data_IF_062808620606
#
_entry.id   IF_062808620606
#
_cell.length_a   1.000
_cell.length_b   1.000
_cell.length_c   1.000
_cell.angle_alpha   90.00
_cell.angle_beta   90.00
_cell.angle_gamma   90.00
#
_symmetry.space_group_name_H-M   'P 1'
#
loop_
_entity.id
_entity.type
_entity.pdbx_description
1 polymer ?
#
# COMPACT_ATOMS: atom_id res chain seq x y z
N UNK A 1 27.91 -4.57 -0.99
CA UNK A 1 27.50 -3.19 0.45
C UNK A 1 26.24 -4.06 0.74
N UNK A 2 26.29 -4.35 2.21
CA UNK A 2 25.23 -5.21 2.45
C UNK A 2 23.82 -3.82 2.16
N UNK A 3 22.48 -4.05 1.87
CA UNK A 3 21.16 -4.02 1.24
C UNK A 3 20.83 -3.10 2.63
N UNK A 4 20.55 -1.97 2.20
CA UNK A 4 20.20 -0.77 3.68
C UNK A 4 18.77 -0.66 4.11
N UNK A 5 18.04 -1.50 2.92
CA UNK A 5 16.44 -1.53 2.73
C UNK A 5 15.77 -2.34 2.82
N UNK A 6 14.93 -2.39 3.62
CA UNK A 6 13.94 -3.45 3.36
C UNK A 6 12.80 -3.52 3.30
N UNK A 7 12.00 -4.16 2.03
CA UNK A 7 10.33 -3.71 1.56
C UNK A 7 9.41 -5.24 2.47
N UNK A 8 8.68 -4.82 3.45
CA UNK A 8 7.68 -5.69 3.79
C UNK A 8 6.67 -5.63 2.97
N UNK A 9 5.90 -6.74 2.76
CA UNK A 9 4.88 -6.32 1.65
C UNK A 9 3.66 -7.96 2.46
N UNK A 10 2.79 -6.96 1.95
CA UNK A 10 1.47 -8.26 2.41
C UNK A 10 0.10 -7.60 1.13
N UNK A 11 0.48 -8.71 -0.19
CA UNK A 11 -0.61 -8.87 -1.02
C UNK A 11 -1.43 -9.86 -0.82
N UNK A 12 -2.64 -9.77 -1.54
CA UNK A 12 -3.59 -10.58 -1.53
C UNK A 12 -3.98 -10.86 -3.15
N UNK A 13 -3.72 -10.05 -3.96
CA UNK A 13 -4.12 -10.18 -5.55
C UNK A 13 -3.08 -9.78 -6.47
N UNK A 14 -1.62 -10.05 -5.98
CA UNK A 14 -0.71 -9.62 -6.51
C UNK A 14 0.00 -8.12 -6.69
N UNK A 15 -1.39 -6.86 -6.92
CA UNK A 15 -0.91 -5.34 -7.21
C UNK A 15 0.53 -4.79 -6.41
N UNK A 16 0.56 -5.05 -5.06
CA UNK A 16 1.55 -4.92 -3.82
C UNK A 16 2.69 -5.52 -4.15
N UNK A 17 2.60 -6.93 -4.60
CA UNK A 17 3.84 -7.60 -4.42
C UNK A 17 4.47 -6.84 -5.53
N UNK A 18 3.83 -6.85 -7.05
CA UNK A 18 4.48 -6.18 -8.59
C UNK A 18 5.47 -4.65 -7.88
N UNK A 19 4.24 -3.84 -7.01
CA UNK A 19 5.20 -2.51 -7.18
C UNK A 19 6.25 -2.62 -5.68
N UNK A 20 6.39 -3.62 -4.81
CA UNK A 20 7.16 -4.24 -4.04
C UNK A 20 8.70 -4.57 -4.82
N UNK A 21 8.20 -5.61 -5.92
CA UNK A 21 9.18 -6.26 -6.90
C UNK A 21 9.99 -4.68 -7.36
N UNK A 22 9.27 -4.18 -7.61
CA UNK A 22 9.33 -2.57 -9.17
C UNK A 22 10.08 -1.65 -7.91
N UNK A 23 10.36 -1.88 -6.90
CA UNK A 23 10.56 -0.79 -5.74
C UNK A 23 12.31 -0.99 -5.92
N UNK A 24 12.25 -2.48 -5.15
CA UNK A 24 13.25 -3.40 -4.42
C UNK A 24 13.90 -3.14 -6.06
N UNK A 25 13.76 -3.92 -6.92
CA UNK A 25 14.68 -3.78 -8.62
C UNK A 25 15.58 -2.07 -8.77
N UNK A 26 14.48 -1.17 -8.14
CA UNK A 26 15.10 0.32 -8.27
C UNK A 26 16.24 0.46 -6.80
N UNK A 27 16.65 0.06 -5.86
CA UNK A 27 16.48 0.42 -4.68
C UNK A 27 17.65 -0.86 -4.69
N UNK A 28 17.80 -1.57 -5.02
CA UNK A 28 18.42 -3.02 -4.52
C UNK A 28 17.70 -3.30 -3.25
N UNK A 29 16.63 -3.12 -2.91
CA UNK A 29 16.23 -3.58 -1.10
C UNK A 29 15.62 -5.17 -0.95
N UNK A 30 15.85 -5.80 -0.18
CA UNK A 30 15.35 -7.03 0.50
C UNK A 30 14.15 -6.98 0.41
N UNK A 31 13.21 -8.03 -0.03
CA UNK A 31 11.88 -8.14 0.08
C UNK A 31 11.43 -9.23 0.97
N UNK A 32 10.62 -8.73 2.44
CA UNK A 32 10.05 -10.16 2.65
C UNK A 32 8.51 -10.09 2.99
N UNK A 33 7.91 -11.14 3.04
CA UNK A 33 6.23 -11.22 3.44
C UNK A 33 6.02 -10.85 4.58
N UNK A 34 5.10 -9.85 4.61
CA UNK A 34 4.85 -9.32 6.16
C UNK A 34 4.48 -10.72 6.86
N UNK A 35 4.06 -11.72 6.81
CA UNK A 35 3.24 -12.29 8.23
C UNK A 35 4.53 -13.49 9.06
N UNK A 36 5.76 -13.32 8.49
CA UNK A 36 6.93 -14.13 9.23
C UNK A 36 7.94 -13.10 9.32
N UNK A 37 7.72 -12.12 9.11
CA UNK A 37 9.18 -11.43 10.04
C UNK A 37 9.34 -10.87 11.19
N UNK A 38 10.22 -11.04 11.56
CA UNK A 38 10.89 -10.74 12.61
C UNK A 38 11.62 -9.72 12.78
N UNK A 39 11.44 -9.00 14.18
CA UNK A 39 11.73 -7.69 14.15
C UNK A 39 14.04 -7.92 14.23
N UNK A 40 14.66 -9.24 14.48
CA UNK A 40 15.58 -9.55 14.06
C UNK A 40 16.22 -9.66 12.48
N UNK A 41 15.22 -9.69 12.05
CA UNK A 41 15.79 -9.94 10.01
C UNK A 41 16.13 -8.46 9.52
N UNK A 42 14.90 -7.60 10.11
CA UNK A 42 14.99 -6.13 10.08
C UNK A 42 15.94 -5.22 10.50
N UNK A 43 16.96 -5.84 11.42
CA UNK A 43 17.70 -4.73 12.47
C UNK A 43 18.99 -3.94 11.70
N UNK A 44 19.02 -4.87 10.22
CA UNK A 44 20.35 -3.92 9.99
C UNK A 44 20.54 -3.39 8.72
N UNK A 45 19.15 -3.36 8.80
CA UNK A 45 18.27 -1.90 7.60
C UNK A 45 18.14 -0.53 8.54
N UNK A 46 18.42 0.23 7.38
CA UNK A 46 18.13 1.77 7.91
C UNK A 46 16.95 2.58 7.42
N UNK A 47 16.38 1.59 5.96
CA UNK A 47 14.70 2.17 5.74
C UNK A 47 14.11 0.79 5.50
N UNK A 48 12.85 1.13 5.87
CA UNK A 48 11.59 -0.16 6.15
C UNK A 48 10.70 0.71 5.52
N UNK A 49 10.66 -0.37 4.51
CA UNK A 49 9.42 0.24 3.53
C UNK A 49 7.82 -0.51 3.61
N UNK A 50 6.71 -0.33 4.09
CA UNK A 50 5.60 -1.45 4.31
C UNK A 50 4.49 -1.50 3.16
N UNK A 51 4.36 -2.40 2.74
CA UNK A 51 3.79 -2.42 1.01
C UNK A 51 2.40 -2.88 1.31
N UNK A 52 1.32 -2.67 1.96
CA UNK A 52 0.24 -3.41 1.60
C UNK A 52 -1.10 -2.67 0.71
N UNK A 53 -1.90 -3.68 0.25
CA UNK A 53 -3.48 -3.12 -0.27
C UNK A 53 -4.20 -2.85 0.63
N UNK A 54 -5.10 -1.51 0.60
CA UNK A 54 -6.48 -1.03 0.88
C UNK A 54 -7.31 -2.13 0.79
N UNK A 55 -8.10 -2.18 2.28
CA UNK A 55 -9.29 -3.35 1.73
C UNK A 55 -10.07 -2.76 2.48
N UNK A 56 -11.53 -2.22 2.18
CA UNK A 56 -12.52 -1.89 3.29
C UNK A 56 -11.48 -0.80 4.08
N UNK A 57 -11.23 0.30 3.16
CA UNK A 57 -10.52 0.88 4.47
C UNK A 57 -9.32 -0.01 6.18
N UNK A 58 -9.04 -1.18 5.48
CA UNK A 58 -8.21 -1.61 6.65
C UNK A 58 -6.68 -1.73 5.44
N UNK A 59 -5.67 -1.79 5.68
CA UNK A 59 -4.16 -1.69 5.53
C UNK A 59 -4.14 -3.06 5.55
N UNK A 60 -3.92 -4.27 4.58
CA UNK A 60 -3.06 -5.35 4.78
C UNK A 60 -2.00 -5.58 5.93
N UNK A 61 -0.83 -4.75 5.48
CA UNK A 61 0.55 -5.21 6.27
C UNK A 61 0.44 -4.28 7.61
N UNK A 62 -0.94 -3.28 8.10
CA UNK A 62 -1.20 -2.89 9.61
C UNK A 62 -0.26 -3.52 10.67
N UNK A 63 -0.95 -4.90 10.66
CA UNK A 63 -1.02 -5.82 11.96
C UNK A 63 0.73 -6.30 12.32
N UNK A 64 1.51 -6.39 11.34
CA UNK A 64 3.25 -6.83 10.94
C UNK A 64 3.53 -5.26 11.34
N UNK A 65 3.24 -4.38 10.64
CA UNK A 65 3.61 -3.25 10.81
C UNK A 65 3.62 -2.85 12.44
N UNK A 66 2.23 -2.74 13.61
CA UNK A 66 2.01 -2.57 13.91
C UNK A 66 2.74 -3.10 15.49
N UNK A 67 3.37 -4.45 14.97
CA UNK A 67 4.00 -5.57 15.77
C UNK A 67 5.41 -5.10 16.07
N UNK A 68 5.93 -4.21 14.72
CA UNK A 68 7.27 -4.23 14.63
C UNK A 68 7.75 -2.62 14.64
N UNK A 69 6.55 -1.70 14.87
CA UNK A 69 6.65 -0.17 14.55
C UNK A 69 7.56 0.21 15.91
N UNK A 70 6.80 0.09 17.17
CA UNK A 70 7.72 0.75 18.30
C UNK A 70 9.30 0.27 18.57
N UNK A 71 9.77 -1.39 18.01
CA UNK A 71 11.75 -1.06 17.87
C UNK A 71 11.70 -0.40 16.89
N UNK A 72 11.29 -0.44 15.46
CA UNK A 72 12.07 0.24 14.42
C UNK A 72 12.14 1.74 14.80
N UNK A 73 10.51 2.09 15.20
CA UNK A 73 11.16 3.80 14.67
C UNK A 73 11.85 4.21 15.77
N UNK A 74 12.63 3.33 16.67
CA UNK A 74 13.87 4.30 17.28
C UNK A 74 15.01 4.74 16.25
N UNK A 75 15.30 3.92 15.44
CA UNK A 75 16.86 4.25 14.48
C UNK A 75 16.28 3.75 13.31
N UNK A 76 15.22 4.24 12.13
CA UNK A 76 14.87 3.61 11.26
C UNK A 76 13.92 4.62 10.77
N UNK A 77 14.04 4.72 9.37
CA UNK A 77 13.48 5.76 8.24
C UNK A 77 12.19 4.70 7.82
N UNK A 78 10.99 4.93 8.51
CA UNK A 78 10.06 4.35 7.79
C UNK A 78 9.15 4.71 6.81
N UNK A 79 8.47 4.09 5.74
CA UNK A 79 7.62 4.49 4.30
C UNK A 79 7.26 3.49 4.52
N UNK A 80 5.35 3.92 4.25
CA UNK A 80 4.21 3.16 4.04
C UNK A 80 3.53 3.01 2.64
N UNK A 81 3.76 2.35 1.67
CA UNK A 81 2.84 1.87 0.68
C UNK A 81 1.96 1.77 0.59
N UNK A 82 0.87 2.72 0.28
CA UNK A 82 -0.59 1.94 0.11
C UNK A 82 -1.16 1.56 -1.14
N UNK A 83 -1.48 0.60 -1.26
CA UNK A 83 -2.19 0.43 -3.10
C UNK A 83 -3.76 0.28 -3.09
N UNK A 84 -3.98 0.98 -3.53
CA UNK A 84 -5.55 1.17 -3.62
C UNK A 84 -6.40 1.15 -5.17
N UNK A 85 -7.12 0.72 -5.50
CA UNK A 85 -8.23 0.93 -6.86
C UNK A 85 -8.35 2.75 -6.97
N UNK A 86 -8.60 3.09 -6.27
CA UNK A 86 -8.75 4.28 -6.55
C UNK A 86 -7.62 5.61 -6.97
N UNK A 87 -8.30 6.61 -7.63
CA UNK A 87 -7.11 7.12 -8.16
C UNK A 87 -6.07 8.15 -6.31
N UNK A 88 -5.10 8.02 -6.67
CA UNK A 88 -3.98 8.69 -5.69
C UNK A 88 -4.24 10.45 -6.02
N UNK A 89 -4.41 11.26 -6.84
CA UNK A 89 -5.06 12.89 -6.71
C UNK A 89 -6.22 12.41 -5.74
N UNK A 90 -6.82 12.12 -5.77
CA UNK A 90 -7.93 11.92 -4.65
C UNK A 90 -7.53 11.86 -3.10
N UNK A 91 -6.58 12.95 -2.19
CA UNK A 91 -5.96 12.33 -1.19
C UNK A 91 -7.24 12.29 -0.16
N UNK A 92 -8.74 12.97 -0.26
CA UNK A 92 -9.27 12.61 0.46
C UNK A 92 -9.48 11.04 1.18
N UNK A 93 -9.23 10.19 0.17
CA UNK A 93 -9.30 8.55 0.23
C UNK A 93 -8.48 8.52 0.96
N UNK A 94 -7.53 8.43 1.03
CA UNK A 94 -5.78 8.24 1.32
C UNK A 94 -5.85 8.37 2.82
N UNK A 95 -6.42 9.84 3.04
CA UNK A 95 -6.35 10.44 4.31
C UNK A 95 -7.33 9.55 5.46
N UNK A 96 -8.43 9.55 4.76
CA UNK A 96 -9.41 8.66 5.88
C UNK A 96 -8.73 7.56 5.96
N UNK A 97 -8.38 7.04 4.96
CA UNK A 97 -7.22 5.13 5.09
C UNK A 97 -6.58 5.07 6.29
N UNK A 98 -5.63 6.33 6.46
CA UNK A 98 -4.45 6.83 6.61
C UNK A 98 -5.19 6.58 8.71
N UNK A 99 -6.22 7.73 8.74
CA UNK A 99 -6.46 7.96 9.40
C UNK A 99 -7.66 7.17 10.54
N UNK A 100 -7.86 5.79 9.62
CA UNK A 100 -8.53 4.48 10.05
C UNK A 100 -7.37 3.38 10.84
N UNK A 101 -6.24 3.76 10.29
CA UNK A 101 -5.17 2.30 10.31
C UNK A 101 -4.30 3.08 11.38
N UNK A 102 -3.67 4.57 11.28
CA UNK A 102 -2.74 4.80 12.15
C UNK A 102 -2.66 5.82 13.09
N UNK A 103 -2.39 5.69 14.41
CA UNK A 103 -2.49 6.86 14.90
C UNK A 103 -1.74 8.01 14.64
N UNK A 104 -2.07 9.30 15.55
CA UNK A 104 -1.32 10.49 15.15
C UNK A 104 0.00 10.68 15.22
N UNK A 105 0.32 10.11 16.76
CA UNK A 105 2.20 9.51 16.82
C UNK A 105 2.60 9.01 15.73
N UNK A 106 2.06 7.79 14.92
CA UNK A 106 2.83 6.99 14.28
C UNK A 106 3.00 7.90 12.65
N UNK A 107 1.88 8.38 12.36
CA UNK A 107 1.63 9.68 11.32
C UNK A 107 2.97 10.11 10.71
N UNK A 108 3.32 11.17 12.51
CA UNK A 108 4.83 12.01 12.41
C UNK A 108 5.44 11.41 11.84
N UNK A 109 6.04 10.02 12.01
CA UNK A 109 7.05 9.42 11.62
C UNK A 109 6.67 8.53 10.59
N UNK A 110 5.97 8.72 9.55
CA UNK A 110 5.95 7.67 8.45
C UNK A 110 6.02 8.48 7.05
N UNK A 111 6.52 8.40 6.80
CA UNK A 111 5.89 8.96 4.95
C UNK A 111 5.23 8.00 4.22
N UNK A 112 3.96 8.28 3.79
CA UNK A 112 3.20 7.47 2.96
C UNK A 112 3.02 8.31 1.58
N UNK A 113 3.08 7.31 0.43
CA UNK A 113 2.69 6.90 -1.11
C UNK A 113 1.81 6.18 -1.45
N UNK A 114 0.90 6.37 -1.89
CA UNK A 114 -0.38 5.90 -2.72
C UNK A 114 -0.17 5.38 -4.24
N UNK A 115 -0.24 4.35 -4.43
CA UNK A 115 -0.09 3.72 -5.64
C UNK A 115 -1.65 3.20 -6.65
N UNK A 116 -2.26 3.31 -7.25
CA UNK A 116 -3.14 2.69 -7.97
C UNK A 116 -2.81 1.47 -8.65
N UNK A 117 -3.65 0.40 -7.99
CA UNK A 117 -3.64 -1.26 -7.71
C UNK A 117 -4.53 -1.49 -9.20
N UNK A 118 -4.56 -2.85 -9.16
CA UNK A 118 -5.35 -3.94 -9.84
C UNK A 118 -6.47 -4.83 -9.54
N UNK A 119 -7.48 -4.91 -9.80
CA UNK A 119 -8.79 -5.55 -9.18
C UNK A 119 -9.13 -6.89 -10.75
N UNK A 120 -9.52 -7.68 -10.40
CA UNK A 120 -10.45 -8.88 -11.72
C UNK A 120 -11.29 -9.15 -10.39
N UNK A 121 -12.15 -9.12 -10.63
CA UNK A 121 -13.39 -9.33 -9.97
C UNK A 121 -13.77 -10.49 -10.78
N UNK A 122 -13.29 -11.18 -11.38
CA UNK A 122 -13.80 -13.01 -11.57
C UNK A 122 -13.12 -13.92 -10.82
N UNK A 123 -12.11 -13.50 -10.14
CA UNK A 123 -10.61 -13.92 -9.63
C UNK A 123 -11.09 -13.46 -7.80
N UNK A 124 -11.97 -12.91 -7.17
CA UNK A 124 -12.28 -12.48 -6.26
C UNK A 124 -12.75 -13.68 -5.27
N UNK A 125 -12.11 -13.59 -4.02
CA UNK A 125 -12.84 -14.53 -2.96
C UNK A 125 -14.36 -14.18 -2.42
N UNK A 126 -15.26 -15.33 -2.68
CA UNK A 126 -16.39 -14.96 -2.53
C UNK A 126 -17.01 -13.57 -1.52
N UNK A 127 -16.14 -13.61 -0.63
CA UNK A 127 -16.38 -12.51 0.97
C UNK A 127 -15.95 -10.92 0.03
N UNK A 128 -14.68 -11.31 -0.43
CA UNK A 128 -14.44 -9.99 -1.50
C UNK A 128 -15.82 -9.67 -2.63
N UNK A 129 -16.18 -10.64 -3.09
CA UNK A 129 -17.04 -9.85 -4.07
C UNK A 129 -18.03 -9.67 -3.70
N UNK A 130 -19.08 -10.68 -2.28
CA UNK A 130 -19.97 -9.75 -1.80
C UNK A 130 -19.69 -8.13 -1.31
N UNK A 131 -18.31 -8.12 -0.55
CA UNK A 131 -18.21 -6.88 -0.39
C UNK A 131 -18.05 -5.56 -1.24
N UNK A 132 -17.44 -6.47 -2.85
CA UNK A 132 -17.25 -5.13 -3.69
C UNK A 132 -18.97 -4.76 -4.35
N UNK A 133 -20.09 -5.93 -4.05
CA UNK A 133 -21.02 -5.38 -4.59
C UNK A 133 -21.99 -5.00 -3.79
N UNK A 134 -21.64 -4.83 -2.45
CA UNK A 134 -22.21 -4.17 -1.38
C UNK A 134 -21.56 -2.48 -1.84
N UNK A 135 -20.29 -2.67 -2.27
CA UNK A 135 -20.08 -0.84 -2.23
C UNK A 135 -20.38 -0.41 -3.73
N UNK A 136 -20.38 -1.51 -4.75
CA UNK A 136 -21.40 -1.13 -6.09
C UNK A 136 -22.62 -0.61 -5.82
N UNK A 137 -23.55 -1.13 -5.00
CA UNK A 137 -25.23 -0.65 -4.29
C UNK A 137 -24.82 0.83 -3.98
N UNK A 138 -24.36 0.74 -3.31
CA UNK A 138 -23.47 2.30 -2.47
C UNK A 138 -23.17 3.28 -3.23
N UNK A 139 -22.25 2.94 -3.96
CA UNK A 139 -21.80 4.12 -5.26
C UNK A 139 -22.83 4.19 -6.08
N UNK A 140 -23.85 3.71 -6.84
CA UNK A 140 -24.87 3.85 -7.53
C UNK A 140 -26.31 4.30 -7.31
N UNK A 141 -26.16 4.62 -5.39
CA UNK A 141 -27.27 5.34 -4.89
C UNK A 141 -26.70 6.50 -4.67
N UNK A 142 -25.18 6.91 -4.72
CA UNK A 142 -24.81 8.16 -4.20
C UNK A 142 -25.50 9.50 -5.13
N UNK A 143 -26.14 10.48 -4.55
CA UNK A 143 -26.61 11.74 -5.34
C UNK A 143 -25.30 12.33 -6.22
N UNK A 144 -24.39 12.58 -6.10
CA UNK A 144 -23.04 13.04 -6.57
C UNK A 144 -21.87 11.68 -6.51
N UNK A 145 -21.67 11.58 -8.19
CA UNK A 145 -20.80 10.28 -8.29
C UNK A 145 -19.43 10.94 -8.39
N UNK A 146 -18.40 10.81 -8.37
CA UNK A 146 -16.96 11.49 -8.66
C UNK A 146 -16.78 10.22 -9.77
N UNK A 147 -15.89 10.72 -10.73
CA UNK A 147 -15.27 9.97 -12.24
C UNK A 147 -15.22 8.53 -11.92
N UNK A 148 -13.77 8.05 -10.67
CA UNK A 148 -13.56 7.11 -10.02
C UNK A 148 -14.57 6.21 -9.73
N UNK A 149 -16.18 6.90 -9.33
CA UNK A 149 -17.44 6.12 -8.81
C UNK A 149 -18.01 5.46 -10.31
N UNK A 150 -18.20 6.61 -11.60
CA UNK A 150 -18.58 5.37 -12.67
C UNK A 150 -17.71 4.77 -12.78
N UNK A 151 -16.33 4.99 -13.61
CA UNK A 151 -15.62 4.08 -13.60
C UNK A 151 -15.46 2.92 -13.22
N UNK A 152 -15.66 2.72 -11.80
CA UNK A 152 -15.75 1.95 -11.02
C UNK A 152 -17.15 1.01 -11.71
N UNK A 153 -18.34 1.93 -11.38
CA UNK A 153 -19.61 1.08 -11.81
C UNK A 153 -19.70 0.63 -13.32
N UNK A 154 -19.38 1.14 -14.11
CA UNK A 154 -18.59 0.86 -15.72
C UNK A 154 -18.35 -0.52 -15.79
N UNK A 155 -17.40 -0.42 -14.79
CA UNK A 155 -16.53 -1.90 -15.16
C UNK A 155 -16.08 -2.78 -13.72
N UNK A 156 -17.62 -3.05 -13.64
CA UNK A 156 -17.68 -3.78 -12.41
C UNK A 156 -17.90 -5.20 -12.91
N UNK A 157 -17.45 -6.17 -12.40
CA UNK A 157 -17.16 -7.64 -13.12
C UNK A 157 -16.21 -7.98 -13.84
N UNK A 158 -15.41 -6.85 -14.77
CA UNK A 158 -14.59 -7.05 -15.34
C UNK A 158 -13.07 -7.18 -14.51
N UNK A 159 -12.10 -6.83 -15.59
CA UNK A 159 -10.75 -6.45 -14.64
C UNK A 159 -9.91 -4.75 -15.28
N UNK A 160 -9.71 -4.62 -13.76
CA UNK A 160 -9.18 -3.02 -13.93
C UNK A 160 -7.59 -3.37 -13.59
N UNK A 161 -6.64 -2.72 -14.19
CA UNK A 161 -5.02 -2.81 -14.09
C UNK A 161 -4.59 -1.13 -14.48
N UNK A 162 -4.10 -0.55 -13.41
CA UNK A 162 -3.96 0.50 -13.35
C UNK A 162 -2.21 0.75 -12.73
N UNK A 163 -1.80 -0.65 -12.93
CA UNK A 163 -0.06 -0.83 -12.81
C UNK A 163 0.40 0.15 -13.16
N UNK A 164 1.49 0.83 -13.07
CA UNK A 164 2.57 1.55 -13.97
C UNK A 164 4.19 1.97 -12.76
N UNK A 165 4.97 1.62 -13.41
CA UNK A 165 6.33 1.68 -12.98
C UNK A 165 6.82 2.87 -12.70
N UNK A 166 6.20 3.94 -13.93
CA UNK A 166 6.34 5.46 -13.31
C UNK A 166 6.18 5.84 -12.09
N UNK A 167 5.20 5.44 -11.53
CA UNK A 167 4.29 6.23 -10.13
C UNK A 167 5.21 5.35 -9.04
N UNK A 168 6.22 4.50 -9.14
CA UNK A 168 7.09 4.19 -8.03
C UNK A 168 8.24 5.50 -8.14
N UNK A 169 8.35 6.55 -9.06
CA UNK A 169 9.84 7.31 -9.19
C UNK A 169 10.20 8.20 -8.40
N UNK A 170 8.74 8.58 -7.31
CA UNK A 170 8.56 9.91 -6.35
C UNK A 170 9.14 9.10 -4.73
N UNK A 171 8.89 7.82 -4.84
CA UNK A 171 9.04 6.77 -3.79
C UNK A 171 10.59 6.65 -3.67
N UNK A 172 11.02 6.53 -5.01
CA UNK A 172 12.08 6.19 -4.89
C UNK A 172 13.45 6.98 -5.11
N UNK A 173 12.95 8.05 -5.60
CA UNK A 173 13.64 9.49 -5.66
C UNK A 173 13.90 9.93 -4.01
N UNK A 174 13.06 10.09 -3.49
CA UNK A 174 12.89 10.12 -1.81
C UNK A 174 14.12 9.47 -1.34
N UNK A 175 13.65 7.86 -1.39
CA UNK A 175 14.47 7.06 -0.60
C UNK A 175 15.86 7.09 -0.78
N UNK A 176 16.63 7.47 -2.50
CA UNK A 176 17.68 7.46 -2.51
C UNK A 176 18.57 8.95 -2.17
N UNK A 177 17.57 10.07 -2.19
CA UNK A 177 18.19 11.05 -1.77
C UNK A 177 18.23 10.96 -0.02
N UNK A 178 17.51 10.08 0.76
CA UNK A 178 17.77 10.28 1.94
C UNK A 178 19.23 9.35 2.26
N UNK A 179 19.02 8.49 1.70
CA UNK A 179 20.55 7.84 1.76
C UNK A 179 21.49 7.77 1.69
N UNK A 180 21.77 9.31 0.75
CA UNK A 180 22.32 10.64 0.31
C UNK A 180 23.41 11.09 1.60
N UNK A 181 22.59 11.18 2.07
CA UNK A 181 22.29 12.27 3.71
C UNK A 181 23.09 11.53 4.40
#
# INVERSE_FOLDING_TARGET
MPNNIAIVYKSKYGATRTYAKWIADKLHADIFEADNISFQSLNNYQVIIFAGSLYASKLTVYKSFKRLYKKLIKNKKIYCVIVGIGNPEHKELYEDAINKNFKSKEKENITFYFLRGAIDFTKLKIHHALMMLMNRKILATKNIQTEDDKIFLENYGKKLDYLSKNSINDIVSDIKNYIKE
#
